data_IF_354442634235
#
_entry.id   IF_354442634235
#
_cell.length_a   1.000
_cell.length_b   1.000
_cell.length_c   1.000
_cell.angle_alpha   90.00
_cell.angle_beta   90.00
_cell.angle_gamma   90.00
#
_symmetry.space_group_name_H-M   'P 1'
#
loop_
_entity.id
_entity.type
_entity.pdbx_description
1 polymer ?
#
# COMPACT_ATOMS: atom_id res chain seq x y z
N UNK A 1 22.06 6.56 -2.43
CA UNK A 1 20.78 6.99 -2.45
C UNK A 1 19.57 6.72 -1.83
N UNK A 2 19.01 7.36 -1.15
CA UNK A 2 17.70 6.76 -0.55
C UNK A 2 16.66 6.75 -1.62
N UNK A 3 16.04 5.81 -1.38
CA UNK A 3 14.81 5.74 -2.81
C UNK A 3 13.62 5.93 -1.80
N UNK A 4 12.93 7.03 -2.26
CA UNK A 4 11.58 7.16 -2.16
C UNK A 4 11.05 6.18 -1.68
N UNK A 5 10.02 5.55 -0.47
CA UNK A 5 9.13 4.89 -0.64
C UNK A 5 7.61 5.56 -1.23
N UNK A 6 7.03 4.97 -1.40
CA UNK A 6 5.61 5.11 -2.29
C UNK A 6 4.66 4.70 -0.75
N UNK A 7 4.08 5.90 -0.47
CA UNK A 7 2.86 5.75 1.12
C UNK A 7 2.14 6.24 0.68
N UNK A 8 0.36 4.65 1.38
CA UNK A 8 -0.32 5.31 1.51
C UNK A 8 -0.83 5.95 2.29
N UNK A 9 -0.40 7.06 2.81
CA UNK A 9 -1.19 7.85 3.63
C UNK A 9 -2.15 8.37 4.27
N UNK A 10 -3.08 7.52 3.83
CA UNK A 10 -4.56 7.52 4.39
C UNK A 10 -4.77 6.04 4.88
N UNK A 11 -4.08 5.33 4.86
CA UNK A 11 -4.36 3.60 5.29
C UNK A 11 -4.12 3.88 6.63
N UNK A 12 -3.64 4.22 7.47
CA UNK A 12 -3.92 4.08 8.65
C UNK A 12 -4.59 4.96 9.35
N UNK A 13 -5.56 5.90 8.89
CA UNK A 13 -6.36 6.45 9.38
C UNK A 13 -7.74 5.61 8.71
N UNK A 14 -7.86 5.25 7.81
CA UNK A 14 -9.30 4.49 7.33
C UNK A 14 -8.63 2.99 7.74
N UNK A 15 -8.29 2.42 8.75
CA UNK A 15 -7.98 0.96 8.71
C UNK A 15 -7.20 0.31 10.10
N UNK A 16 -7.68 -0.70 10.46
CA UNK A 16 -7.25 -1.08 11.37
C UNK A 16 -6.84 -2.52 10.49
N UNK A 17 -5.57 -2.92 10.99
CA UNK A 17 -4.37 -3.59 10.18
C UNK A 17 -4.59 -5.16 10.88
N UNK A 18 -5.20 -6.31 10.93
CA UNK A 18 -5.17 -7.15 11.10
C UNK A 18 -4.11 -8.65 10.69
N UNK A 19 -3.52 -8.38 9.55
CA UNK A 19 -2.47 -9.31 9.10
C UNK A 19 -1.58 -8.71 8.12
N UNK A 20 -0.11 -8.40 8.35
CA UNK A 20 0.81 -7.77 6.85
C UNK A 20 1.32 -8.76 6.30
N UNK A 21 1.52 -8.05 4.99
CA UNK A 21 1.73 -9.31 4.53
C UNK A 21 3.10 -8.85 3.30
N UNK A 22 3.78 -8.71 2.70
CA UNK A 22 5.14 -7.96 1.78
C UNK A 22 5.19 -9.45 0.43
N UNK A 23 4.63 -8.57 -0.52
CA UNK A 23 4.55 -9.26 -1.74
C UNK A 23 5.28 -8.24 -2.56
N UNK A 24 5.69 -9.58 -3.99
CA UNK A 24 6.52 -8.84 -5.08
C UNK A 24 5.51 -8.32 -5.81
N UNK A 25 6.28 -7.22 -6.70
CA UNK A 25 5.11 -6.84 -7.94
C UNK A 25 5.48 -6.81 -9.09
N UNK A 26 4.91 -7.09 -9.85
CA UNK A 26 5.19 -7.18 -11.11
C UNK A 26 4.90 -5.76 -11.99
N UNK A 27 5.89 -5.66 -12.19
CA UNK A 27 5.66 -4.07 -13.03
C UNK A 27 6.67 -4.03 -14.42
N UNK A 28 6.20 -3.74 -14.96
CA UNK A 28 7.05 -3.05 -16.22
C UNK A 28 8.06 -1.97 -16.40
N UNK A 29 8.98 -2.57 -17.17
CA UNK A 29 10.78 -1.68 -17.17
C UNK A 29 10.21 -0.40 -16.52
N UNK A 30 9.32 0.52 -17.80
CA UNK A 30 8.62 2.15 -17.63
C UNK A 30 8.28 2.12 -16.17
N UNK A 31 7.06 1.27 -15.74
CA UNK A 31 6.42 1.74 -14.62
C UNK A 31 7.91 1.76 -13.36
N UNK A 32 8.63 0.38 -13.27
CA UNK A 32 9.83 1.11 -12.29
C UNK A 32 10.84 2.30 -12.46
N UNK A 33 10.87 2.52 -13.39
CA UNK A 33 11.56 4.42 -13.68
C UNK A 33 11.10 5.01 -13.29
N UNK A 34 9.68 5.24 -12.93
CA UNK A 34 8.69 6.04 -12.59
C UNK A 34 8.67 5.97 -11.00
N UNK A 35 8.69 4.57 -10.65
CA UNK A 35 8.34 4.36 -9.48
C UNK A 35 9.11 4.49 -8.24
N UNK A 36 10.71 4.51 -9.10
CA UNK A 36 11.95 5.06 -8.23
C UNK A 36 12.08 6.67 -8.58
N UNK A 37 11.91 7.00 -9.18
CA UNK A 37 11.31 8.36 -9.02
C UNK A 37 10.24 9.44 -8.33
N UNK A 38 9.51 7.99 -7.56
CA UNK A 38 8.74 8.99 -6.83
C UNK A 38 7.42 9.34 -7.38
N UNK A 39 7.00 9.00 -8.60
CA UNK A 39 6.11 9.19 -9.59
C UNK A 39 5.05 8.42 -9.28
N UNK A 40 4.18 8.33 -8.53
CA UNK A 40 3.41 7.04 -7.80
C UNK A 40 2.34 7.54 -6.81
N UNK A 41 1.27 7.06 -7.11
CA UNK A 41 0.17 7.38 -5.69
C UNK A 41 -0.29 5.55 -5.20
N UNK A 42 -0.53 5.91 -4.17
CA UNK A 42 -1.33 4.60 -3.78
C UNK A 42 -2.66 5.13 -3.62
N UNK A 43 -2.94 6.24 -3.33
CA UNK A 43 -4.14 6.87 -2.45
C UNK A 43 -5.45 6.27 -3.31
N UNK A 44 -6.46 5.44 -2.38
CA UNK A 44 -7.60 4.84 -2.55
C UNK A 44 -7.32 3.65 -3.55
N UNK A 45 -6.35 3.12 -3.30
CA UNK A 45 -5.97 1.41 -3.93
C UNK A 45 -6.34 0.93 -3.24
N UNK A 46 -6.58 -0.51 -2.94
CA UNK A 46 -6.88 -1.51 -2.75
C UNK A 46 -6.25 -2.81 -3.49
N UNK A 47 -6.49 -4.28 -3.12
CA UNK A 47 -6.32 -5.26 -3.31
C UNK A 47 -7.31 -6.42 -3.49
N UNK A 48 -7.53 -7.27 -4.64
CA UNK A 48 -8.77 -7.87 -5.19
C UNK A 48 -7.92 -9.28 -6.10
N UNK A 49 -8.90 -10.56 -5.41
CA UNK A 49 -8.83 -11.56 -5.74
C UNK A 49 -9.43 -11.89 -7.00
N UNK A 50 -8.64 -12.55 -8.64
CA UNK A 50 -8.98 -12.74 -9.36
C UNK A 50 -8.08 -14.19 -9.74
N UNK A 51 -9.10 -15.17 -10.37
CA UNK A 51 -8.81 -16.83 -9.97
C UNK A 51 -7.62 -17.19 -9.10
N UNK A 52 -7.75 -16.58 -8.18
CA UNK A 52 -6.68 -16.96 -7.11
C UNK A 52 -5.67 -16.51 -7.22
N UNK A 53 -5.42 -15.77 -7.71
CA UNK A 53 -4.38 -14.55 -7.65
C UNK A 53 -4.61 -13.05 -7.26
N UNK A 54 -3.63 -12.53 -6.28
CA UNK A 54 -4.17 -11.00 -6.00
C UNK A 54 -3.07 -9.97 -6.49
N UNK A 55 -4.36 -9.03 -6.99
CA UNK A 55 -3.67 -8.18 -7.84
C UNK A 55 -4.10 -6.59 -6.71
N UNK A 56 -3.09 -5.49 -7.74
CA UNK A 56 -3.06 -4.09 -7.08
C UNK A 56 -3.91 -3.13 -8.08
N UNK A 57 -4.93 -2.69 -7.53
CA UNK A 57 -5.40 -1.62 -8.69
C UNK A 57 -5.65 -0.66 -7.53
N UNK A 58 -5.69 0.60 -8.61
CA UNK A 58 -5.57 2.27 -8.09
C UNK A 58 -4.12 2.95 -7.86
N UNK A 59 -2.79 1.62 -8.20
CA UNK A 59 -1.81 2.56 -7.95
C UNK A 59 -1.22 3.11 -9.31
N UNK A 60 -1.23 4.65 -9.44
CA UNK A 60 -1.48 5.47 -10.29
C UNK A 60 -0.09 5.42 -10.52
N UNK A 61 1.12 5.20 -11.58
CA UNK A 61 1.80 5.47 -11.84
C UNK A 61 2.27 6.65 -13.13
N UNK A 62 2.51 8.04 -12.83
CA UNK A 62 2.95 9.15 -13.39
C UNK A 62 3.66 9.37 -14.82
N UNK A 63 3.86 9.18 -15.90
CA UNK A 63 4.77 8.79 -16.83
C UNK A 63 4.92 10.29 -17.70
N UNK A 64 4.21 11.17 -16.70
CA UNK A 64 4.83 12.48 -17.81
C UNK A 64 4.26 12.79 -19.00
N UNK A 65 4.33 14.29 -19.62
CA UNK A 65 3.64 14.84 -20.90
C UNK A 65 4.53 13.57 -21.84
N UNK A 66 5.33 13.27 -22.06
CA UNK A 66 5.92 12.97 -23.32
C UNK A 66 5.86 11.39 -23.69
N UNK A 67 6.09 10.21 -22.47
CA UNK A 67 5.70 9.06 -22.57
C UNK A 67 4.01 8.22 -22.53
N UNK A 68 3.98 7.33 -23.28
CA UNK A 68 2.82 6.15 -23.63
C UNK A 68 3.46 4.93 -23.40
N UNK A 69 4.42 4.64 -22.40
CA UNK A 69 4.95 3.79 -22.41
C UNK A 69 4.15 2.29 -21.65
N UNK A 70 2.60 2.90 -21.05
CA UNK A 70 2.39 1.87 -20.07
C UNK A 70 0.86 2.70 -19.89
N UNK A 71 0.15 1.78 -19.86
CA UNK A 71 -1.33 2.90 -19.04
C UNK A 71 -1.11 3.11 -17.46
N UNK A 72 -1.36 4.18 -17.26
CA UNK A 72 -1.17 4.59 -15.67
C UNK A 72 -1.41 4.35 -14.48
N UNK A 73 -2.94 3.56 -14.77
CA UNK A 73 -3.68 2.90 -13.31
C UNK A 73 -4.21 1.38 -14.08
N UNK A 74 -3.02 0.61 -14.58
CA UNK A 74 -3.05 -0.53 -14.87
C UNK A 74 -3.15 -1.15 -13.49
N UNK A 75 -3.64 -2.64 -13.31
CA UNK A 75 -3.50 -3.38 -12.50
C UNK A 75 -2.06 -4.33 -12.35
N UNK A 76 -2.04 -4.45 -11.28
CA UNK A 76 -0.52 -4.95 -10.91
C UNK A 76 -1.13 -5.96 -10.46
N UNK A 77 -0.14 -7.61 -10.99
CA UNK A 77 -0.47 -8.25 -10.34
C UNK A 77 1.08 -8.48 -9.24
N UNK A 78 0.26 -9.59 -7.92
CA UNK A 78 1.11 -9.44 -6.57
C UNK A 78 1.63 -10.53 -6.34
N UNK A 79 2.66 -10.86 -5.74
CA UNK A 79 3.37 -12.25 -5.81
C UNK A 79 3.44 -12.29 -4.03
N UNK A 80 2.61 -13.50 -4.07
CA UNK A 80 2.82 -14.55 -2.70
C UNK A 80 3.18 -15.35 -2.57
N UNK A 81 3.35 -16.83 -2.01
CA UNK A 81 3.23 -18.05 -1.80
C UNK A 81 2.28 -18.28 -1.13
N UNK A 82 1.67 -19.59 -2.37
CA UNK A 82 0.12 -20.21 -1.81
C UNK A 82 -0.31 -20.01 -0.66
N UNK A 83 0.73 -20.49 0.33
CA UNK A 83 -0.01 -20.39 1.60
C UNK A 83 -0.61 -18.96 2.20
N UNK A 84 0.59 -17.88 1.91
CA UNK A 84 -0.25 -16.54 2.03
C UNK A 84 -1.76 -16.12 1.56
N UNK A 85 -1.85 -16.46 0.28
CA UNK A 85 -2.76 -16.19 -0.50
C UNK A 85 -4.38 -16.96 -0.20
N UNK A 86 -3.82 -18.24 0.57
CA UNK A 86 -4.82 -18.83 1.32
C UNK A 86 -5.66 -18.14 2.36
N UNK A 87 -4.48 -17.78 3.30
CA UNK A 87 -4.67 -17.16 4.82
C UNK A 87 -5.46 -15.73 4.45
N UNK A 88 -5.12 -15.08 3.30
CA UNK A 88 -5.59 -13.93 2.92
C UNK A 88 -6.98 -13.96 2.57
N UNK A 89 -7.64 -15.01 1.68
CA UNK A 89 -8.66 -15.43 1.36
C UNK A 89 -9.54 -15.85 2.27
N UNK A 90 -9.09 -16.85 3.02
CA UNK A 90 -9.77 -17.14 4.38
C UNK A 90 -10.37 -15.81 5.17
N UNK A 91 -8.92 -14.60 5.46
CA UNK A 91 -9.40 -13.56 5.90
C UNK A 91 -10.39 -12.50 5.41
N UNK A 92 -10.79 -13.04 3.97
CA UNK A 92 -11.40 -11.70 3.28
C UNK A 92 -13.43 -12.36 4.04
N UNK A 93 -13.62 -11.95 5.11
CA UNK A 93 -14.96 -11.59 5.04
C UNK A 93 -15.88 -10.67 5.17
N UNK A 94 -17.38 -10.27 5.38
CA UNK A 94 -17.79 -9.12 5.65
C UNK A 94 -17.24 -8.08 6.53
N UNK A 95 -16.54 -7.36 5.57
CA UNK A 95 -16.32 -5.91 6.58
C UNK A 95 -14.62 -6.08 6.40
N UNK A 96 -13.97 -7.22 5.64
CA UNK A 96 -12.39 -7.04 5.53
C UNK A 96 -11.75 -6.69 3.99
N UNK A 97 -10.86 -5.89 3.84
CA UNK A 97 -10.55 -5.62 2.86
C UNK A 97 -8.94 -5.95 2.68
N UNK A 98 -8.36 -5.80 1.77
CA UNK A 98 -6.76 -5.73 1.66
C UNK A 98 -6.51 -4.61 1.03
N UNK A 99 -5.85 -4.04 1.56
CA UNK A 99 -5.14 -2.69 1.27
C UNK A 99 -3.45 -2.54 1.27
N UNK A 100 -3.04 -1.74 0.36
CA UNK A 100 -1.63 -1.53 0.22
C UNK A 100 -1.11 -0.51 1.23
N UNK A 101 -0.36 -0.66 1.83
CA UNK A 101 0.83 0.02 2.70
C UNK A 101 1.71 0.84 2.40
N UNK A 102 2.52 0.44 1.74
CA UNK A 102 3.77 1.40 0.55
C UNK A 102 4.15 0.34 -0.01
N UNK A 103 4.65 0.78 -1.17
CA UNK A 103 5.79 0.21 -1.76
C UNK A 103 7.28 0.35 -1.35
N UNK A 104 8.21 -0.77 -1.10
CA UNK A 104 9.05 -0.60 -0.51
C UNK A 104 10.37 -1.16 -1.80
N UNK A 105 11.52 -0.89 -1.91
CA UNK A 105 12.86 -1.23 -2.63
C UNK A 105 13.33 -2.23 -1.41
N UNK A 106 13.36 -3.51 -2.13
CA UNK A 106 14.57 -4.08 -1.65
C UNK A 106 15.61 -4.83 -2.20
N UNK A 107 16.62 -4.37 -2.44
CA UNK A 107 17.71 -5.02 -3.23
C UNK A 107 17.56 -4.12 -4.39
N UNK A 108 16.93 -4.66 -5.28
CA UNK A 108 16.85 -3.98 -6.44
C UNK A 108 15.63 -3.90 -7.04
N UNK A 109 14.67 -4.60 -6.77
CA UNK A 109 12.94 -5.17 -6.58
C UNK A 109 12.46 -3.94 -5.78
N UNK A 110 11.05 -3.90 -6.32
CA UNK A 110 10.09 -3.14 -5.88
C UNK A 110 9.58 -4.12 -5.14
N UNK A 111 8.66 -4.06 -3.81
CA UNK A 111 7.51 -4.76 -3.04
C UNK A 111 6.47 -3.95 -2.65
N UNK A 112 5.31 -4.57 -2.77
CA UNK A 112 4.08 -4.05 -1.97
C UNK A 112 4.07 -4.30 -0.50
N UNK A 113 4.06 -3.67 0.45
CA UNK A 113 3.65 -4.24 1.79
C UNK A 113 2.25 -3.71 1.89
N UNK A 114 1.32 -4.44 2.46
CA UNK A 114 -0.03 -4.88 2.11
C UNK A 114 -0.52 -5.26 3.36
N UNK A 115 -1.94 -5.34 3.71
CA UNK A 115 -2.37 -5.43 5.10
C UNK A 115 -3.92 -6.16 4.75
N UNK A 116 -4.41 -7.32 5.63
CA UNK A 116 -6.11 -7.35 5.15
C UNK A 116 -6.08 -6.45 6.59
N UNK A 117 -7.15 -5.68 6.33
CA UNK A 117 -7.33 -4.77 6.92
C UNK A 117 -9.06 -4.64 7.31
N UNK A 118 -9.67 -4.29 8.14
CA UNK A 118 -10.81 -3.33 8.33
C UNK A 118 -11.44 -2.41 8.66
N UNK A 119 -12.29 -1.26 7.96
CA UNK A 119 -12.35 0.13 8.18
C UNK A 119 -12.63 0.06 9.27
N UNK A 120 -12.17 1.52 9.62
CA UNK A 120 -12.88 2.02 10.92
C UNK A 120 -14.01 2.70 11.16
N UNK A 121 -14.57 2.80 12.36
CA UNK A 121 -15.47 3.21 12.50
C UNK A 121 -15.13 4.87 13.15
N UNK A 122 -16.53 5.90 12.98
CA UNK A 122 -15.78 7.24 13.16
C UNK A 122 -15.31 7.40 14.78
N UNK A 123 -15.49 6.64 15.67
CA UNK A 123 -14.36 6.96 16.74
C UNK A 123 -13.27 6.01 16.96
N UNK A 124 -12.98 5.42 16.06
CA UNK A 124 -11.78 4.77 15.36
C UNK A 124 -10.70 5.40 15.45
N UNK A 125 -11.58 6.35 14.26
CA UNK A 125 -10.62 7.47 13.62
C UNK A 125 -10.45 8.90 14.22
N UNK A 126 -11.19 9.13 15.13
CA UNK A 126 -10.81 9.87 16.20
C UNK A 126 -10.07 9.88 17.26
N UNK A 127 -9.96 8.28 17.63
CA UNK A 127 -9.00 7.52 18.63
C UNK A 127 -7.65 7.92 18.19
N UNK A 128 -7.50 7.55 16.33
CA UNK A 128 -5.68 7.27 15.64
C UNK A 128 -5.74 8.62 15.70
N UNK A 129 -6.53 10.04 15.52
CA UNK A 129 -5.72 11.25 15.81
C UNK A 129 -5.16 11.88 16.75
N UNK A 130 -5.98 11.50 18.05
CA UNK A 130 -5.74 11.62 19.08
C UNK A 130 -3.97 11.28 19.67
N UNK A 131 -4.13 9.70 19.41
CA UNK A 131 -2.93 9.59 19.42
C UNK A 131 -1.93 9.71 18.61
N UNK A 132 -1.70 10.34 17.61
CA UNK A 132 -0.61 11.19 16.69
C UNK A 132 -0.21 12.24 17.44
N UNK A 133 -1.80 13.33 17.75
CA UNK A 133 -1.48 14.66 18.39
C UNK A 133 -0.49 14.42 19.83
N UNK A 134 -1.03 13.23 20.51
CA UNK A 134 -0.29 13.06 22.12
C UNK A 134 1.46 12.68 21.43
N UNK A 135 1.75 12.05 20.55
CA UNK A 135 3.00 11.22 20.55
C UNK A 135 3.76 12.93 19.74
N UNK A 136 3.27 13.54 19.03
CA UNK A 136 3.86 15.20 18.38
C UNK A 136 3.87 15.76 19.78
N UNK A 137 2.85 16.01 20.82
CA UNK A 137 3.30 17.19 22.00
C UNK A 137 4.64 16.31 22.83
N UNK A 138 4.52 14.98 22.82
CA UNK A 138 5.38 14.51 23.82
C UNK A 138 7.11 14.28 23.03
N UNK A 139 6.87 14.82 21.73
CA UNK A 139 8.40 14.84 21.01
C UNK A 139 8.74 16.10 21.44
N UNK A 140 7.86 17.23 21.16
CA UNK A 140 8.30 18.75 21.46
C UNK A 140 8.45 19.26 22.62
N UNK A 141 8.05 18.16 23.63
CA UNK A 141 8.44 18.10 25.21
C UNK A 141 10.14 18.00 25.33
N UNK A 142 10.37 16.53 24.81
CA UNK A 142 11.71 16.06 24.43
C UNK A 142 12.74 17.03 23.82
N UNK A 143 12.35 17.78 23.30
CA UNK A 143 13.22 19.01 22.50
C UNK A 143 13.28 19.96 22.74
N UNK A 144 12.16 20.52 24.09
CA UNK A 144 12.55 21.73 24.67
C UNK A 144 13.55 21.72 25.56
#
# INVERSE_FOLDING_TARGET
MAHKNIKNKKVNYEYVFIEEYIAGIQLLGSETKFIREGWANLIDSYCYFQKGELFLKGLAIHQGTKSHEHEPNRDKKLLLKKSELKSLQKGLIKGTTIVPIDIIQVSSRFKCRLALAKGKKDWDKRQTIKDRDSKREFARELKG
#
